data_IF_882041334301
#
_entry.id   IF_882041334301
#
_cell.length_a   1.000
_cell.length_b   1.000
_cell.length_c   1.000
_cell.angle_alpha   90.00
_cell.angle_beta   90.00
_cell.angle_gamma   90.00
#
_symmetry.space_group_name_H-M   'P 1'
#
loop_
_entity.id
_entity.type
_entity.pdbx_description
1 polymer ?
#
# COMPACT_ATOMS: atom_id res chain seq x y z
N UNK A 1 49.47 -4.44 -84.27
CA UNK A 1 50.09 -4.29 -82.67
C UNK A 1 49.15 -5.16 -82.14
N UNK A 2 49.13 -6.14 -81.74
CA UNK A 2 48.13 -6.88 -81.18
C UNK A 2 49.02 -7.08 -79.61
N UNK A 3 47.86 -6.81 -79.17
CA UNK A 3 47.80 -6.71 -77.74
C UNK A 3 47.96 -7.82 -76.70
N UNK A 4 48.83 -8.59 -76.55
CA UNK A 4 49.62 -9.93 -76.30
C UNK A 4 49.05 -10.20 -74.40
N UNK A 5 48.81 -9.25 -73.73
CA UNK A 5 48.08 -9.52 -72.53
C UNK A 5 46.84 -9.13 -72.04
N UNK A 6 45.63 -9.69 -72.63
CA UNK A 6 44.50 -9.49 -72.07
C UNK A 6 44.23 -10.55 -70.86
N UNK A 7 45.02 -11.30 -70.84
CA UNK A 7 44.85 -12.04 -69.54
C UNK A 7 44.98 -11.79 -68.27
N UNK A 8 46.46 -10.73 -68.46
CA UNK A 8 46.45 -10.11 -67.05
C UNK A 8 45.29 -8.66 -66.28
N UNK A 9 44.86 -8.01 -67.72
CA UNK A 9 43.52 -6.98 -67.10
C UNK A 9 42.66 -7.90 -66.86
N UNK A 10 42.04 -8.99 -67.00
CA UNK A 10 41.07 -9.71 -66.61
C UNK A 10 41.62 -10.14 -65.19
N UNK A 11 42.39 -11.03 -65.02
CA UNK A 11 42.91 -11.24 -63.60
C UNK A 11 42.90 -10.12 -62.59
N UNK A 12 43.22 -8.77 -63.01
CA UNK A 12 43.43 -7.76 -62.20
C UNK A 12 41.89 -6.97 -62.06
N UNK A 13 41.21 -7.26 -63.08
CA UNK A 13 39.57 -6.86 -63.15
C UNK A 13 39.09 -8.13 -62.02
N UNK A 14 39.13 -8.95 -61.77
CA UNK A 14 38.54 -9.65 -61.46
C UNK A 14 38.93 -9.49 -59.95
N UNK A 15 40.65 -9.64 -59.59
CA UNK A 15 40.83 -9.41 -58.08
C UNK A 15 39.87 -8.15 -57.63
N UNK A 16 40.14 -7.15 -58.64
CA UNK A 16 39.77 -6.07 -57.73
C UNK A 16 38.02 -5.99 -57.40
N UNK A 17 36.66 -6.92 -57.82
CA UNK A 17 35.81 -7.39 -57.58
C UNK A 17 36.03 -8.31 -56.69
N UNK A 18 36.67 -8.81 -56.59
CA UNK A 18 36.69 -10.14 -55.21
C UNK A 18 37.06 -8.98 -54.09
N UNK A 19 37.85 -8.35 -53.73
CA UNK A 19 38.61 -7.09 -53.22
C UNK A 19 37.55 -6.22 -52.64
N UNK A 20 36.84 -6.04 -53.49
CA UNK A 20 35.10 -4.66 -53.81
C UNK A 20 34.42 -5.73 -52.25
N UNK A 21 34.32 -6.99 -53.36
CA UNK A 21 32.74 -7.62 -52.66
C UNK A 21 33.34 -8.06 -50.60
N UNK A 22 34.54 -8.43 -50.81
CA UNK A 22 35.38 -8.65 -49.38
C UNK A 22 34.96 -7.31 -48.89
N UNK A 23 35.38 -6.04 -48.99
CA UNK A 23 35.46 -4.77 -47.99
C UNK A 23 34.15 -4.57 -48.23
N UNK A 24 33.18 -4.21 -48.63
CA UNK A 24 31.76 -4.64 -49.18
C UNK A 24 30.97 -5.72 -47.47
N UNK A 25 31.48 -6.63 -47.92
CA UNK A 25 31.27 -7.70 -46.62
C UNK A 25 31.62 -7.36 -44.97
N UNK A 26 32.90 -7.19 -45.08
CA UNK A 26 32.86 -6.60 -43.66
C UNK A 26 32.32 -5.55 -43.19
N UNK A 27 32.16 -4.90 -44.36
CA UNK A 27 31.48 -3.45 -43.91
C UNK A 27 30.39 -3.61 -43.47
N UNK A 28 29.89 -4.24 -44.08
CA UNK A 28 28.34 -4.67 -43.73
C UNK A 28 27.96 -5.76 -42.15
N UNK A 29 28.80 -6.75 -42.28
CA UNK A 29 29.11 -7.72 -40.77
C UNK A 29 29.42 -6.85 -39.33
N UNK A 30 30.09 -5.97 -39.98
CA UNK A 30 30.83 -4.55 -39.16
C UNK A 30 29.43 -3.83 -38.58
N UNK A 31 28.45 -3.70 -39.36
CA UNK A 31 27.39 -2.68 -38.80
C UNK A 31 26.22 -3.73 -38.47
N UNK A 32 26.21 -5.03 -38.38
CA UNK A 32 25.06 -5.34 -38.22
C UNK A 32 25.60 -6.17 -36.63
N UNK A 33 27.23 -6.37 -36.89
CA UNK A 33 26.95 -6.60 -35.09
C UNK A 33 27.36 -5.55 -34.53
N UNK A 34 27.51 -4.01 -34.71
CA UNK A 34 27.29 -2.78 -34.04
C UNK A 34 26.09 -2.63 -33.90
N UNK A 35 24.92 -2.93 -34.74
CA UNK A 35 23.43 -2.72 -34.73
C UNK A 35 22.79 -3.62 -33.57
N UNK A 36 23.66 -5.29 -33.52
CA UNK A 36 23.08 -6.46 -32.56
C UNK A 36 23.64 -5.87 -31.59
N UNK A 37 24.62 -5.14 -31.10
CA UNK A 37 24.91 -4.82 -29.91
C UNK A 37 24.11 -3.85 -29.19
N UNK A 38 23.74 -2.93 -29.92
CA UNK A 38 23.08 -1.57 -29.76
C UNK A 38 21.86 -2.20 -29.35
N UNK A 39 21.20 -2.86 -30.37
CA UNK A 39 20.00 -3.52 -29.79
C UNK A 39 19.82 -4.11 -28.25
N UNK A 40 20.97 -4.99 -27.70
CA UNK A 40 20.90 -5.63 -27.01
C UNK A 40 21.26 -4.99 -25.68
N UNK A 41 21.83 -4.12 -25.61
CA UNK A 41 21.72 -3.16 -24.64
C UNK A 41 20.10 -2.25 -24.28
N UNK A 42 19.37 -2.11 -25.70
CA UNK A 42 18.78 -1.43 -25.54
C UNK A 42 17.37 -2.12 -24.98
N UNK A 43 17.56 -3.77 -25.27
CA UNK A 43 16.79 -4.54 -24.70
C UNK A 43 17.25 -4.68 -23.27
N UNK A 44 18.42 -4.59 -23.03
CA UNK A 44 18.21 -5.24 -21.58
C UNK A 44 17.87 -3.89 -20.85
N UNK A 45 18.42 -2.74 -20.75
CA UNK A 45 17.91 -1.56 -20.29
C UNK A 45 16.73 -1.83 -20.14
N UNK A 46 15.92 -1.51 -21.18
CA UNK A 46 13.95 -1.76 -21.44
C UNK A 46 13.28 -3.05 -20.18
N UNK A 47 13.91 -4.05 -20.16
CA UNK A 47 13.83 -4.87 -19.71
C UNK A 47 14.31 -4.40 -17.65
N UNK A 48 15.40 -4.05 -17.90
CA UNK A 48 15.54 -3.25 -16.45
C UNK A 48 15.10 -2.56 -16.10
N UNK A 49 14.18 -1.50 -16.55
CA UNK A 49 13.15 -0.73 -16.55
C UNK A 49 11.74 -1.11 -15.98
N UNK A 50 11.15 -1.74 -16.97
CA UNK A 50 10.28 -2.65 -17.01
C UNK A 50 10.35 -3.50 -15.30
N UNK A 51 11.47 -4.32 -15.01
CA UNK A 51 11.28 -5.09 -14.19
C UNK A 51 11.52 -4.23 -12.63
N UNK A 52 11.89 -2.59 -12.43
CA UNK A 52 12.10 -2.04 -11.70
C UNK A 52 10.31 -1.41 -11.47
N UNK A 53 9.53 -0.91 -12.72
CA UNK A 53 8.29 -0.90 -12.58
C UNK A 53 7.62 -1.80 -11.75
N UNK A 54 7.69 -3.36 -12.44
CA UNK A 54 6.86 -4.25 -11.74
C UNK A 54 7.03 -4.95 -10.20
N UNK A 55 8.51 -4.27 -9.76
CA UNK A 55 9.07 -4.54 -8.21
C UNK A 55 8.24 -2.67 -7.09
N UNK A 56 7.96 -1.97 -7.91
CA UNK A 56 7.91 -0.94 -6.86
C UNK A 56 6.68 -0.92 -5.99
N UNK A 57 5.46 -1.55 -6.46
CA UNK A 57 4.30 -1.94 -5.93
C UNK A 57 4.40 -2.78 -4.15
N UNK A 58 5.71 -3.69 -4.70
CA UNK A 58 6.20 -4.65 -3.74
C UNK A 58 6.94 -3.97 -2.46
N UNK A 59 7.58 -3.29 -2.99
CA UNK A 59 8.61 -2.13 -2.05
C UNK A 59 7.81 -1.46 -0.79
N UNK A 60 6.58 -0.79 -1.82
CA UNK A 60 5.20 0.36 -1.24
C UNK A 60 4.75 -0.51 -0.42
N UNK A 61 4.26 -1.72 -0.72
CA UNK A 61 3.50 -2.69 0.59
C UNK A 61 4.64 -2.91 1.63
N UNK A 62 5.80 -3.16 1.37
CA UNK A 62 6.39 -3.27 2.48
C UNK A 62 6.71 -2.40 3.45
N UNK A 63 7.22 -1.08 2.49
CA UNK A 63 7.31 0.39 3.54
C UNK A 63 6.11 0.65 4.81
N UNK A 64 5.08 1.09 3.23
CA UNK A 64 3.75 1.21 4.18
C UNK A 64 3.15 0.01 5.35
N UNK A 65 3.39 -1.35 5.12
CA UNK A 65 2.98 -2.09 6.23
C UNK A 65 3.62 -2.26 7.28
N UNK A 66 4.93 -1.99 7.37
CA UNK A 66 5.88 -1.22 8.11
C UNK A 66 5.69 0.01 8.95
N UNK A 67 5.22 1.08 8.56
CA UNK A 67 4.60 2.21 8.66
C UNK A 67 3.51 2.40 9.75
N UNK A 68 2.49 1.50 9.26
CA UNK A 68 1.25 1.02 9.97
C UNK A 68 1.21 0.70 10.90
N UNK A 69 2.27 -0.71 10.80
CA UNK A 69 2.80 -0.85 12.23
C UNK A 69 3.28 -0.26 13.14
N UNK A 70 4.42 0.50 12.91
CA UNK A 70 4.77 1.64 13.92
C UNK A 70 4.34 2.34 14.78
N UNK A 71 3.19 3.13 13.85
CA UNK A 71 2.31 4.23 13.95
C UNK A 71 1.59 3.16 15.17
N UNK A 72 0.84 1.44 15.02
CA UNK A 72 -0.20 1.23 15.73
C UNK A 72 0.98 0.66 17.16
N UNK A 73 2.43 0.84 17.18
CA UNK A 73 3.05 0.73 18.20
C UNK A 73 3.40 1.70 19.40
N UNK A 74 3.22 2.79 18.31
CA UNK A 74 3.67 3.83 18.93
C UNK A 74 2.08 4.47 20.06
N UNK A 75 0.95 4.39 19.20
CA UNK A 75 0.23 4.77 20.06
C UNK A 75 -0.12 3.77 21.49
N UNK A 76 0.35 2.59 20.86
CA UNK A 76 0.21 1.55 22.17
C UNK A 76 1.24 2.16 23.59
N UNK A 77 2.48 2.23 22.88
CA UNK A 77 3.55 2.61 23.63
C UNK A 77 3.20 4.69 24.32
N UNK A 78 2.68 4.62 23.59
CA UNK A 78 2.78 6.48 23.95
C UNK A 78 1.47 6.90 25.03
N UNK A 79 0.45 5.92 24.58
CA UNK A 79 -1.43 5.89 24.81
C UNK A 79 -2.00 7.06 24.33
N UNK A 80 -1.39 7.51 23.39
CA UNK A 80 -1.98 8.57 21.88
C UNK A 80 -1.93 8.76 20.84
N UNK A 81 -3.06 8.78 20.37
CA UNK A 81 -2.71 9.08 19.16
C UNK A 81 -1.26 9.99 17.95
N UNK A 82 -1.15 9.56 17.08
CA UNK A 82 -0.25 10.85 16.62
C UNK A 82 -0.54 12.10 16.34
N UNK A 83 0.70 12.68 16.61
CA UNK A 83 0.17 14.23 16.40
C UNK A 83 0.34 15.03 15.49
N UNK A 84 0.59 14.13 14.25
CA UNK A 84 0.27 14.85 12.84
C UNK A 84 -0.39 13.67 12.42
N UNK A 85 -1.06 14.01 11.00
CA UNK A 85 -1.91 13.25 10.08
C UNK A 85 -1.30 11.92 9.50
N UNK A 86 -2.13 10.94 9.59
CA UNK A 86 -1.01 9.53 9.22
C UNK A 86 -0.51 9.76 7.96
N UNK A 87 -1.31 10.60 6.91
CA UNK A 87 -0.25 10.90 5.91
C UNK A 87 1.27 11.88 5.62
N UNK A 88 1.50 12.44 6.75
CA UNK A 88 2.04 13.27 7.52
C UNK A 88 3.43 12.42 7.84
N UNK A 89 2.53 11.26 8.94
CA UNK A 89 3.75 10.69 9.28
C UNK A 89 4.23 9.03 8.27
N UNK A 90 3.26 9.12 7.42
CA UNK A 90 3.84 8.30 6.61
C UNK A 90 4.74 8.91 5.50
N UNK A 91 4.71 10.16 5.38
CA UNK A 91 5.49 10.78 4.62
C UNK A 91 6.96 10.86 5.05
N UNK A 92 6.85 11.35 6.58
CA UNK A 92 8.02 11.32 7.44
C UNK A 92 8.95 9.82 7.43
N UNK A 93 8.12 8.70 7.31
CA UNK A 93 8.68 7.17 7.69
C UNK A 93 9.13 6.52 6.06
N UNK A 94 8.71 7.15 5.15
CA UNK A 94 8.92 6.71 3.93
C UNK A 94 10.22 7.87 3.39
N UNK A 95 10.24 8.86 3.77
CA UNK A 95 11.72 9.66 2.97
C UNK A 95 12.86 9.89 4.26
N UNK A 96 12.54 9.70 5.80
CA UNK A 96 13.33 10.23 6.58
C UNK A 96 13.51 8.23 7.22
N UNK A 97 12.87 7.73 7.16
CA UNK A 97 13.04 6.49 8.11
C UNK A 97 12.53 6.81 9.58
N UNK A 98 12.04 7.92 9.89
CA UNK A 98 11.71 8.54 11.22
C UNK A 98 9.89 8.39 11.75
N UNK A 99 9.12 8.17 12.93
CA UNK A 99 7.89 8.37 13.18
C UNK A 99 8.03 9.85 14.51
N UNK A 100 7.82 10.71 13.85
CA UNK A 100 7.75 11.66 15.23
C UNK A 100 9.22 12.38 15.42
N UNK A 101 10.31 12.17 14.20
CA UNK A 101 11.57 12.51 14.38
C UNK A 101 12.03 11.59 14.91
N UNK A 102 11.89 10.49 15.48
CA UNK A 102 12.57 9.37 16.18
C UNK A 102 12.62 8.14 14.94
N UNK A 103 14.48 7.96 14.91
CA UNK A 103 14.70 6.63 14.05
C UNK A 103 13.63 5.63 14.48
N UNK A 104 13.29 4.84 13.13
CA UNK A 104 12.45 3.33 13.20
C UNK A 104 13.38 2.14 12.90
N UNK A 105 14.33 1.41 13.81
CA UNK A 105 14.64 0.20 13.39
C UNK A 105 14.09 -0.96 12.50
N UNK A 106 12.63 -0.92 12.44
CA UNK A 106 11.75 -1.89 11.42
C UNK A 106 12.00 -1.66 10.04
N UNK A 107 11.75 0.39 9.88
CA UNK A 107 11.95 0.99 8.82
C UNK A 107 13.17 0.47 7.71
N UNK A 108 14.51 0.43 8.36
CA UNK A 108 15.64 -0.12 8.18
C UNK A 108 15.52 -1.09 6.57
N UNK A 109 15.70 -0.38 5.42
CA UNK A 109 15.78 -1.25 4.35
C UNK A 109 14.57 -1.02 3.62
N UNK A 110 13.76 -0.65 3.84
CA UNK A 110 12.24 -0.13 3.73
C UNK A 110 12.02 1.52 3.44
N UNK A 111 13.28 2.10 3.19
CA UNK A 111 13.05 3.70 3.15
C UNK A 111 13.23 4.28 1.63
N UNK A 112 12.50 5.42 1.14
CA UNK A 112 12.89 5.48 -0.18
C UNK A 112 14.49 5.93 -0.15
N UNK A 113 15.31 5.99 0.31
CA UNK A 113 16.66 6.09 0.37
C UNK A 113 17.07 4.66 0.08
N UNK A 114 16.81 3.57 0.54
CA UNK A 114 16.84 1.82 0.66
C UNK A 114 16.09 1.51 -0.73
N UNK A 115 15.39 2.00 -1.07
CA UNK A 115 14.22 1.63 -2.67
C UNK A 115 15.36 2.13 -3.87
N UNK A 116 15.94 3.66 -3.83
CA UNK A 116 16.94 4.27 -4.98
C UNK A 116 18.73 3.46 -4.87
N UNK A 117 18.51 2.87 -3.53
CA UNK A 117 20.35 2.33 -3.76
C UNK A 117 20.06 0.75 -4.19
N UNK A 118 18.42 0.37 -3.80
CA UNK A 118 18.93 -1.31 -4.74
C UNK A 118 18.49 -0.54 -5.51
N UNK A 119 17.57 -0.01 -6.53
CA UNK A 119 17.93 0.14 -7.82
C UNK A 119 18.65 0.40 -8.66
N UNK A 120 19.37 1.11 -7.89
CA UNK A 120 20.85 1.65 -8.29
C UNK A 120 22.31 0.78 -8.28
N UNK A 121 21.95 -0.24 -7.59
CA UNK A 121 22.88 -1.43 -7.00
C UNK A 121 22.39 -2.25 -8.77
N UNK A 122 21.35 -2.74 -8.57
CA UNK A 122 20.65 -3.17 -9.84
C UNK A 122 21.18 -2.94 -11.09
N UNK A 123 21.00 -1.76 -11.39
CA UNK A 123 21.39 -0.60 -12.58
C UNK A 123 22.88 -0.95 -12.66
N UNK A 124 23.77 -0.91 -11.81
CA UNK A 124 25.16 -1.04 -11.96
C UNK A 124 25.62 -2.10 -12.27
N UNK A 125 24.63 -3.50 -11.80
CA UNK A 125 24.97 -4.72 -12.62
C UNK A 125 24.76 -5.48 -14.13
N UNK A 126 23.86 -4.24 -14.98
CA UNK A 126 23.84 -4.27 -16.33
C UNK A 126 24.85 -3.12 -16.72
N UNK A 127 25.61 -2.12 -15.89
CA UNK A 127 26.64 -1.01 -16.70
C UNK A 127 25.33 -0.46 -17.04
N UNK A 128 24.29 0.19 -16.34
CA UNK A 128 23.47 1.19 -16.21
C UNK A 128 23.58 2.02 -15.28
N UNK A 129 23.08 3.54 -15.48
CA UNK A 129 22.97 4.64 -14.02
C UNK A 129 21.38 5.00 -13.90
N UNK A 130 20.77 5.50 -12.81
CA UNK A 130 19.50 5.72 -12.67
C UNK A 130 19.67 6.87 -11.43
N UNK A 131 18.72 7.54 -11.75
CA UNK A 131 18.19 8.71 -11.34
C UNK A 131 16.76 8.76 -10.46
N UNK A 132 16.44 8.80 -9.42
CA UNK A 132 14.68 9.21 -9.13
C UNK A 132 14.63 10.75 -9.32
N UNK A 133 13.57 11.43 -9.17
CA UNK A 133 13.48 12.79 -9.43
C UNK A 133 12.12 13.57 -9.16
N UNK A 134 12.10 14.43 -7.52
CA UNK A 134 10.38 15.19 -7.72
C UNK A 134 9.38 13.95 -6.90
N UNK A 135 10.14 13.19 -6.61
CA UNK A 135 9.39 11.94 -5.44
C UNK A 135 8.55 12.42 -4.57
N UNK A 136 7.26 11.77 -4.73
CA UNK A 136 5.79 12.47 -3.96
C UNK A 136 5.27 10.50 -3.32
N UNK A 137 4.79 10.74 -2.23
CA UNK A 137 4.03 9.57 -1.57
C UNK A 137 3.19 10.48 -1.22
N UNK A 138 1.52 9.56 -1.38
CA UNK A 138 0.56 9.80 -0.39
C UNK A 138 -0.36 8.43 0.21
N UNK A 139 -0.81 8.74 1.10
CA UNK A 139 -1.64 7.30 1.57
C UNK A 139 -3.25 8.07 1.23
N UNK A 140 -4.16 6.94 1.38
CA UNK A 140 -5.56 7.12 1.43
C UNK A 140 -6.03 6.02 0.83
N UNK A 141 -7.74 6.36 1.21
CA UNK A 141 -8.63 4.62 1.57
C UNK A 141 -9.16 4.48 0.97
N UNK A 142 -9.89 4.46 -0.32
CA UNK A 142 -10.54 3.75 -1.17
C UNK A 142 -11.72 2.96 -0.99
N UNK A 143 -11.57 1.57 -0.36
CA UNK A 143 -12.39 0.93 0.52
C UNK A 143 -12.01 1.03 1.88
N UNK A 144 -13.24 -0.18 2.12
CA UNK A 144 -13.17 -0.10 3.87
C UNK A 144 -12.05 -1.00 4.24
N UNK A 145 -11.44 -1.59 3.57
CA UNK A 145 -11.05 -2.98 3.86
C UNK A 145 -9.18 -2.70 3.65
N UNK A 146 -8.45 -1.74 2.72
CA UNK A 146 -7.54 -1.64 1.81
C UNK A 146 -7.35 0.04 1.99
N UNK A 147 -5.75 0.30 3.15
CA UNK A 147 -5.31 1.60 1.91
C UNK A 147 -4.54 1.25 1.32
N UNK A 148 -4.47 2.59 0.38
CA UNK A 148 -3.95 2.82 -0.86
C UNK A 148 -2.42 3.86 -0.91
N UNK A 149 -1.43 3.38 -1.45
CA UNK A 149 -0.21 3.67 -0.78
C UNK A 149 -0.01 4.35 -2.50
N UNK A 150 -0.20 5.71 -3.04
CA UNK A 150 0.24 6.03 -4.44
C UNK A 150 1.02 7.36 -4.36
N UNK A 151 2.69 6.48 -5.12
CA UNK A 151 3.76 6.73 -5.06
C UNK A 151 3.97 7.56 -6.86
N UNK A 152 5.13 8.59 -6.93
CA UNK A 152 4.63 9.32 -8.22
C UNK A 152 6.30 9.91 -8.07
N UNK A 153 7.51 9.62 -9.19
CA UNK A 153 8.69 10.25 -9.03
C UNK A 153 8.84 10.00 -10.49
N UNK A 154 9.56 11.29 -10.88
CA UNK A 154 10.26 11.08 -12.30
C UNK A 154 11.80 10.17 -12.37
N UNK A 155 11.42 9.29 -13.19
CA UNK A 155 12.72 8.45 -13.86
C UNK A 155 13.21 8.85 -14.57
N UNK A 156 15.20 8.78 -14.61
CA UNK A 156 15.64 8.49 -15.55
C UNK A 156 16.82 7.25 -15.27
N UNK A 157 16.95 6.43 -16.91
CA UNK A 157 18.12 5.26 -16.57
C UNK A 157 18.21 5.80 -18.05
N UNK A 158 20.05 5.82 -18.07
CA UNK A 158 20.65 5.56 -18.77
C UNK A 158 21.90 4.65 -18.67
N UNK A 159 22.22 3.79 -19.93
CA UNK A 159 23.27 3.33 -20.41
C UNK A 159 24.30 3.84 -20.41
N UNK A 160 25.55 3.09 -19.40
CA UNK A 160 26.91 4.28 -19.50
C UNK A 160 27.38 4.56 -20.41
N UNK A 161 27.47 4.35 -21.44
CA UNK A 161 28.03 4.94 -22.69
C UNK A 161 26.78 5.50 -23.83
N UNK A 162 25.82 5.69 -23.02
CA UNK A 162 24.41 7.07 -23.73
C UNK A 162 24.11 6.80 -24.75
N UNK A 163 24.39 5.08 -24.91
CA UNK A 163 23.53 4.60 -26.33
C UNK A 163 21.89 4.41 -26.07
N UNK A 164 21.84 4.64 -25.30
CA UNK A 164 20.10 4.76 -24.63
C UNK A 164 19.86 5.02 -23.53
N UNK A 165 18.44 5.94 -23.62
CA UNK A 165 18.39 6.23 -22.30
C UNK A 165 16.08 6.55 -22.52
N UNK A 166 16.39 6.17 -20.72
CA UNK A 166 14.49 6.32 -20.60
C UNK A 166 14.70 7.33 -20.01
N UNK A 167 13.40 8.68 -19.94
CA UNK A 167 12.98 9.33 -19.28
C UNK A 167 11.62 9.18 -18.82
N UNK A 168 11.27 8.88 -18.09
CA UNK A 168 9.27 9.07 -17.60
C UNK A 168 9.21 9.29 -16.28
N UNK A 169 7.73 9.30 -15.80
CA UNK A 169 7.27 9.33 -14.81
C UNK A 169 6.62 8.11 -14.51
N UNK A 170 7.45 7.75 -12.90
CA UNK A 170 6.57 6.46 -12.70
C UNK A 170 5.69 6.31 -11.72
N UNK A 171 4.49 5.74 -11.55
CA UNK A 171 3.09 6.37 -11.29
C UNK A 171 3.05 4.48 -10.40
N UNK A 172 3.47 4.63 -9.21
CA UNK A 172 2.93 3.28 -8.83
C UNK A 172 1.89 2.87 -7.70
N UNK A 173 1.49 2.43 -7.25
CA UNK A 173 -0.25 2.18 -6.10
C UNK A 173 -0.09 0.34 -5.89
N UNK A 174 -0.05 0.86 -4.56
CA UNK A 174 0.11 -0.24 -3.71
C UNK A 174 -1.00 -0.52 -2.73
N UNK A 175 -1.37 -1.42 -2.16
CA UNK A 175 -2.48 -1.54 -1.51
C UNK A 175 -2.35 -2.84 -0.16
N UNK A 176 -2.62 -2.00 0.91
CA UNK A 176 -2.60 -2.86 2.32
C UNK A 176 -3.72 -2.75 2.95
N UNK A 177 -3.99 -4.67 3.05
CA UNK A 177 -5.15 -4.93 3.39
C UNK A 177 -5.14 -5.11 4.55
N UNK A 178 -6.62 -4.02 5.45
CA UNK A 178 -6.33 -3.81 7.01
C UNK A 178 -6.54 -5.35 8.30
N UNK A 179 -6.70 -6.19 7.36
CA UNK A 179 -7.42 -7.28 8.05
C UNK A 179 -5.99 -7.96 8.79
N UNK A 180 -6.46 -8.19 10.07
CA UNK A 180 -5.41 -8.51 11.45
C UNK A 180 -4.23 -7.87 11.96
N UNK A 181 -4.58 -6.51 11.17
CA UNK A 181 -4.32 -5.38 12.52
C UNK A 181 -5.11 -4.84 13.36
N UNK A 182 -4.58 -4.71 14.12
CA UNK A 182 -5.15 -4.10 15.40
C UNK A 182 -5.73 -2.79 15.56
N UNK A 183 -7.06 -2.72 15.73
CA UNK A 183 -7.94 -1.50 15.71
C UNK A 183 -7.70 -0.50 16.61
N UNK A 184 -6.86 0.73 16.02
CA UNK A 184 -6.82 1.80 17.10
C UNK A 184 -7.51 2.00 18.25
N UNK A 185 -8.73 2.19 17.85
CA UNK A 185 -9.98 2.49 18.65
C UNK A 185 -10.09 1.88 19.81
N UNK A 186 -9.37 0.65 20.21
CA UNK A 186 -9.40 -0.68 21.48
C UNK A 186 -8.18 -0.18 21.99
N UNK A 187 -6.73 0.16 21.15
CA UNK A 187 -5.67 0.17 21.65
C UNK A 187 -5.60 1.33 23.02
N UNK A 188 -6.02 2.79 22.70
CA UNK A 188 -6.26 3.26 23.65
C UNK A 188 -6.79 3.24 24.58
N UNK A 189 -8.30 3.15 24.38
CA UNK A 189 -9.52 2.67 25.42
C UNK A 189 -9.05 1.47 26.77
N UNK A 190 -7.56 1.54 27.03
CA UNK A 190 -7.41 0.46 27.95
C UNK A 190 -8.11 -0.79 27.55
N UNK A 191 -8.22 -1.68 26.62
CA UNK A 191 -9.13 -3.09 26.20
C UNK A 191 -7.90 -3.54 25.63
N UNK A 192 -8.45 -5.19 25.95
CA UNK A 192 -7.44 -6.25 25.18
C UNK A 192 -7.28 -5.63 23.46
N UNK A 193 -6.49 -6.37 22.98
CA UNK A 193 -6.12 -5.48 21.67
C UNK A 193 -7.19 -7.01 20.52
N UNK A 194 -7.80 -5.80 20.03
CA UNK A 194 -8.98 -6.71 19.09
C UNK A 194 -8.06 -6.14 17.46
N UNK A 195 -7.96 -7.20 16.69
CA UNK A 195 -8.03 -7.51 15.10
C UNK A 195 -8.75 -7.42 14.49
N UNK A 196 -9.06 -6.68 13.30
CA UNK A 196 -9.75 -6.33 12.40
C UNK A 196 -10.42 -7.97 11.65
N UNK A 197 -11.03 -8.13 11.47
CA UNK A 197 -11.72 -8.86 11.24
C UNK A 197 -13.06 -9.58 10.48
N UNK A 198 -12.73 -9.35 8.99
CA UNK A 198 -14.65 -8.65 8.24
C UNK A 198 -15.45 -10.38 8.87
N UNK A 199 -16.88 -9.84 8.43
CA UNK A 199 -18.09 -10.21 9.26
C UNK A 199 -17.92 -11.50 7.63
N UNK A 200 -17.96 -12.52 8.30
CA UNK A 200 -18.55 -13.62 7.11
C UNK A 200 -20.30 -13.94 7.15
N UNK A 201 -20.81 -12.90 7.93
CA UNK A 201 -22.28 -12.84 7.94
C UNK A 201 -23.24 -11.74 7.27
N UNK A 202 -24.11 -12.24 6.27
CA UNK A 202 -24.85 -11.32 5.76
C UNK A 202 -26.38 -10.89 6.24
N UNK A 203 -26.64 -12.31 6.89
CA UNK A 203 -27.97 -11.93 8.06
C UNK A 203 -28.18 -11.75 9.33
N UNK A 204 -27.76 -10.74 9.80
CA UNK A 204 -27.48 -10.28 11.46
C UNK A 204 -28.66 -10.50 12.18
N UNK A 205 -29.73 -10.51 12.01
CA UNK A 205 -31.02 -11.02 12.98
C UNK A 205 -30.99 -12.57 13.72
N UNK A 206 -29.99 -13.58 12.65
CA UNK A 206 -29.99 -14.96 13.03
C UNK A 206 -28.53 -15.14 13.52
N UNK A 207 -27.82 -13.93 12.99
CA UNK A 207 -26.18 -14.73 13.38
C UNK A 207 -25.47 -13.50 14.33
N UNK A 208 -26.22 -12.40 14.81
CA UNK A 208 -25.55 -11.38 15.70
C UNK A 208 -25.01 -11.88 16.93
N UNK A 209 -25.40 -12.66 17.51
CA UNK A 209 -24.30 -13.50 18.91
C UNK A 209 -23.28 -13.91 18.18
N UNK A 210 -23.53 -14.39 17.18
CA UNK A 210 -21.85 -15.04 16.49
C UNK A 210 -21.10 -13.82 15.99
N UNK A 211 -21.64 -12.67 15.38
CA UNK A 211 -21.26 -11.13 15.05
C UNK A 211 -20.45 -10.38 16.21
N UNK A 212 -21.05 -10.46 16.96
CA UNK A 212 -20.79 -10.02 18.55
C UNK A 212 -19.66 -10.81 19.49
N UNK A 213 -20.02 -12.33 19.02
CA UNK A 213 -18.98 -12.91 18.90
C UNK A 213 -19.57 -13.95 20.20
N UNK A 214 -19.48 -15.14 20.47
CA UNK A 214 -19.79 -16.37 20.96
C UNK A 214 -18.60 -16.84 21.77
N UNK A 215 -17.12 -16.69 21.17
CA UNK A 215 -16.07 -16.48 21.75
C UNK A 215 -15.71 -15.18 22.62
N UNK A 216 -16.48 -14.29 23.18
CA UNK A 216 -15.76 -13.56 24.07
C UNK A 216 -15.47 -11.97 23.32
N UNK A 217 -14.72 -11.19 23.94
CA UNK A 217 -14.09 -9.74 23.58
C UNK A 217 -13.22 -9.86 22.44
N UNK A 218 -12.35 -11.32 21.54
CA UNK A 218 -11.38 -10.99 21.27
C UNK A 218 -11.73 -11.39 20.04
N UNK A 219 -13.38 -11.90 19.71
CA UNK A 219 -14.07 -12.46 18.05
C UNK A 219 -14.58 -11.29 17.38
N UNK A 220 -14.95 -10.47 17.66
CA UNK A 220 -16.12 -9.48 17.59
C UNK A 220 -15.63 -9.39 15.74
N UNK A 221 -16.57 -9.51 15.26
CA UNK A 221 -16.40 -8.99 13.14
C UNK A 221 -16.36 -7.80 13.13
N UNK A 222 -16.20 -6.93 11.95
CA UNK A 222 -16.73 -5.59 11.28
C UNK A 222 -16.99 -5.77 10.00
N UNK A 223 -17.64 -4.62 10.22
CA UNK A 223 -18.65 -4.82 8.65
C UNK A 223 -18.43 -3.21 8.25
N UNK A 224 -18.58 -3.28 7.09
CA UNK A 224 -18.32 -2.31 6.15
C UNK A 224 -19.33 -1.13 6.11
N UNK A 225 -19.16 0.10 6.73
CA UNK A 225 -20.37 0.90 7.24
C UNK A 225 -19.81 2.18 6.53
N UNK A 226 -21.05 3.18 5.65
CA UNK A 226 -21.44 4.79 5.36
C UNK A 226 -21.47 5.49 6.49
N UNK A 227 -20.37 6.31 7.04
CA UNK A 227 -21.06 6.99 8.23
C UNK A 227 -19.93 6.36 9.36
N UNK A 228 -19.31 5.46 9.43
CA UNK A 228 -18.25 4.98 10.35
C UNK A 228 -17.12 5.34 10.25
N UNK A 229 -16.07 5.76 11.14
CA UNK A 229 -14.67 5.59 10.88
C UNK A 229 -13.84 4.96 9.84
N UNK A 230 -12.68 5.50 8.86
CA UNK A 230 -12.17 4.25 8.18
C UNK A 230 -11.15 4.12 8.64
N UNK A 231 -10.22 2.84 8.66
CA UNK A 231 -9.07 2.59 9.49
C UNK A 231 -7.79 4.02 9.48
N UNK A 232 -8.12 4.56 8.78
CA UNK A 232 -7.02 5.96 8.84
C UNK A 232 -7.52 6.64 9.52
N UNK A 233 -8.99 7.25 10.03
CA UNK A 233 -9.79 7.72 10.80
C UNK A 233 -9.36 7.18 11.78
N UNK A 234 -9.12 5.88 12.30
CA UNK A 234 -9.55 5.27 13.28
C UNK A 234 -7.64 5.76 13.89
N UNK A 235 -6.80 5.33 12.54
CA UNK A 235 -5.66 5.59 13.16
C UNK A 235 -4.66 6.86 14.11
N UNK A 236 -5.86 7.73 13.25
CA UNK A 236 -5.64 9.57 13.97
C UNK A 236 -6.57 10.21 15.15
N UNK A 237 -7.29 9.11 15.62
CA UNK A 237 -8.35 9.44 16.68
C UNK A 237 -9.75 10.10 16.04
N UNK A 238 -9.92 10.16 14.70
CA UNK A 238 -11.23 11.24 14.14
C UNK A 238 -12.32 10.38 13.87
N UNK A 239 -12.71 10.61 15.15
CA UNK A 239 -14.62 9.66 15.15
C UNK A 239 -15.49 10.29 15.00
N UNK A 240 -15.47 12.07 14.67
CA UNK A 240 -16.75 12.59 14.92
C UNK A 240 -16.47 13.60 12.92
N UNK A 241 -15.19 14.05 12.45
CA UNK A 241 -15.31 14.37 11.01
C UNK A 241 -14.03 13.72 10.38
N UNK A 242 -14.83 12.34 10.23
CA UNK A 242 -14.42 11.37 9.02
C UNK A 242 -14.04 12.09 7.51
N UNK A 243 -12.64 11.79 7.26
CA UNK A 243 -11.73 11.71 6.08
C UNK A 243 -12.24 11.30 5.02
N UNK A 244 -12.82 9.88 5.29
CA UNK A 244 -13.13 8.75 3.90
C UNK A 244 -14.97 8.11 5.03
N UNK A 245 -15.45 9.20 4.63
CA UNK A 245 -16.35 8.37 5.01
C UNK A 245 -17.72 7.55 4.41
N UNK A 246 -17.02 6.90 3.40
CA UNK A 246 -17.71 5.91 2.85
C UNK A 246 -16.95 4.67 3.15
N UNK A 247 -15.79 4.88 3.61
CA UNK A 247 -14.84 3.34 3.70
C UNK A 247 -14.71 3.16 5.60
N UNK A 248 -16.00 3.72 5.86
CA UNK A 248 -15.67 3.70 7.39
C UNK A 248 -15.94 1.58 7.62
N UNK A 249 -15.30 1.27 8.68
CA UNK A 249 -15.44 0.09 9.56
C UNK A 249 -16.19 0.43 10.24
N UNK A 250 -16.50 -0.45 11.15
CA UNK A 250 -17.69 -0.61 12.26
C UNK A 250 -17.25 -1.70 12.84
N UNK A 251 -17.73 -2.03 14.11
CA UNK A 251 -17.72 -3.63 15.18
C UNK A 251 -18.90 -3.13 16.22
N UNK A 252 -19.51 -4.52 16.91
CA UNK A 252 -20.17 -4.56 18.11
C UNK A 252 -19.12 -4.58 19.29
N UNK A 253 -19.09 -3.97 20.22
CA UNK A 253 -18.01 -3.78 21.38
C UNK A 253 -18.86 -5.33 22.14
N UNK A 254 -18.58 -6.46 22.69
CA UNK A 254 -19.05 -7.22 23.45
C UNK A 254 -18.47 -7.00 24.72
N UNK A 255 -19.51 -5.89 25.69
CA UNK A 255 -19.57 -5.27 27.01
C UNK A 255 -19.14 -6.23 28.11
N UNK A 256 -19.85 -7.66 28.15
CA UNK A 256 -19.02 -8.36 29.84
C UNK A 256 -17.65 -8.65 29.68
N UNK A 257 -16.76 -8.31 28.53
CA UNK A 257 -15.49 -8.63 28.45
C UNK A 257 -14.79 -7.53 29.72
N UNK A 258 -15.35 -6.38 29.55
CA UNK A 258 -14.88 -5.32 30.40
C UNK A 258 -14.79 -5.33 32.04
N UNK A 259 -13.95 -6.49 32.62
CA UNK A 259 -13.59 -6.13 34.10
C UNK A 259 -14.25 -4.82 34.83
N UNK A 260 -14.07 -3.52 34.46
CA UNK A 260 -13.94 -2.27 35.06
C UNK A 260 -13.89 -1.30 34.04
N UNK A 261 -15.24 -1.13 33.26
CA UNK A 261 -15.67 -0.03 32.06
C UNK A 261 -15.58 1.32 32.93
N UNK A 262 -15.04 2.49 31.93
CA UNK A 262 -14.50 3.55 32.89
C UNK A 262 -15.35 4.59 32.88
N UNK A 263 -16.92 4.61 33.66
CA UNK A 263 -17.15 5.69 33.58
C UNK A 263 -18.55 5.15 34.39
N UNK A 264 -19.85 6.05 33.97
CA UNK A 264 -21.25 5.97 34.56
C UNK A 264 -22.11 4.45 33.73
N UNK A 265 -23.13 4.20 34.70
CA UNK A 265 -23.05 2.61 33.82
C UNK A 265 -23.29 2.88 32.52
N UNK A 266 -22.78 2.38 31.77
CA UNK A 266 -22.75 2.07 30.35
C UNK A 266 -24.17 1.01 30.26
N UNK A 267 -25.28 0.80 30.82
CA UNK A 267 -26.34 0.24 30.01
C UNK A 267 -27.38 0.68 29.24
N UNK A 268 -26.87 2.18 28.64
CA UNK A 268 -27.77 2.42 27.62
C UNK A 268 -26.94 3.07 26.51
N UNK A 269 -25.94 2.85 26.60
CA UNK A 269 -24.74 3.14 24.73
C UNK A 269 -24.65 2.02 23.58
N UNK A 270 -24.58 2.79 22.57
CA UNK A 270 -25.00 2.08 21.55
C UNK A 270 -23.28 1.30 21.82
N UNK A 271 -23.85 -0.22 21.18
CA UNK A 271 -22.49 -1.21 21.35
C UNK A 271 -21.76 -0.92 19.76
N UNK A 272 -21.71 -0.01 19.14
CA UNK A 272 -21.07 0.25 18.01
C UNK A 272 -19.80 1.24 18.22
N UNK A 273 -19.04 0.65 18.36
CA UNK A 273 -17.72 0.50 18.49
C UNK A 273 -17.40 2.38 18.88
N UNK A 274 -17.03 2.50 17.86
CA UNK A 274 -16.67 4.00 17.90
C UNK A 274 -18.13 5.33 18.67
N UNK A 275 -19.34 4.82 18.36
CA UNK A 275 -20.32 5.38 19.07
C UNK A 275 -20.15 4.87 20.73
N UNK A 276 -19.61 4.00 21.23
CA UNK A 276 -19.79 3.46 22.38
C UNK A 276 -18.12 4.33 22.82
N UNK A 277 -17.41 4.36 22.54
CA UNK A 277 -15.80 5.00 23.38
C UNK A 277 -16.09 6.46 23.10
N UNK A 278 -16.96 7.34 21.63
CA UNK A 278 -17.17 8.77 21.90
C UNK A 278 -17.88 9.47 22.18
N UNK A 279 -19.31 8.79 22.40
CA UNK A 279 -20.43 9.17 22.71
C UNK A 279 -21.69 8.75 23.75
N UNK A 280 -21.65 8.65 25.09
CA UNK A 280 -22.18 7.82 26.14
C UNK A 280 -23.98 8.27 25.91
N UNK A 281 -24.20 9.46 24.86
CA UNK A 281 -25.99 9.21 24.59
C UNK A 281 -26.11 8.13 23.91
N UNK A 282 -25.58 7.89 23.07
CA UNK A 282 -26.27 7.12 21.57
C UNK A 282 -26.84 5.73 21.47
N UNK A 283 -26.85 5.53 23.03
CA UNK A 283 -28.16 4.16 23.17
C UNK A 283 -29.59 4.53 22.96
N UNK A 284 -30.16 4.36 22.36
CA UNK A 284 -31.97 4.57 22.46
C UNK A 284 -32.92 3.32 22.44
N UNK A 285 -32.45 1.98 21.96
CA UNK A 285 -33.06 0.68 21.95
C UNK A 285 -32.06 -0.28 22.22
N UNK A 286 -33.04 -0.92 23.13
CA UNK A 286 -32.88 -2.17 23.85
C UNK A 286 -33.24 -3.25 22.96
N UNK A 287 -32.81 -4.30 22.83
CA UNK A 287 -33.00 -5.42 21.53
C UNK A 287 -33.66 -6.71 22.58
N UNK A 288 -34.98 -7.62 22.79
CA UNK A 288 -35.38 -8.24 23.85
C UNK A 288 -34.94 -9.61 23.13
N UNK A 289 -34.36 -10.16 23.72
CA UNK A 289 -33.69 -11.40 23.32
C UNK A 289 -32.09 -11.51 23.03
N UNK A 290 -31.68 -10.76 22.57
CA UNK A 290 -30.25 -10.55 21.91
C UNK A 290 -29.18 -10.96 23.45
N UNK A 291 -29.09 -9.83 24.26
CA UNK A 291 -28.29 -9.66 25.45
C UNK A 291 -28.98 -8.75 26.02
N UNK A 292 -29.12 -8.74 27.67
CA UNK A 292 -29.64 -7.78 28.44
C UNK A 292 -28.86 -6.59 28.54
N UNK A 293 -27.64 -6.52 27.84
CA UNK A 293 -26.47 -5.50 27.59
C UNK A 293 -26.62 -4.64 26.66
N UNK A 294 -27.35 -5.36 25.56
CA UNK A 294 -27.30 -4.88 23.98
C UNK A 294 -27.93 -3.84 24.07
N UNK A 295 -27.59 -2.77 23.58
CA UNK A 295 -28.16 -1.64 23.14
C UNK A 295 -27.68 -1.13 21.86
N UNK A 296 -28.52 -0.21 21.04
CA UNK A 296 -28.15 -0.09 19.51
C UNK A 296 -28.92 1.64 19.69
N UNK A 297 -27.62 2.24 19.22
CA UNK A 297 -28.79 3.72 18.56
C UNK A 297 -29.77 3.34 17.45
N UNK A 298 -30.61 4.01 16.94
CA UNK A 298 -31.54 3.99 15.92
C UNK A 298 -31.25 4.06 14.58
N UNK A 299 -30.07 4.97 14.46
CA UNK A 299 -29.55 4.77 12.96
C UNK A 299 -29.26 3.72 12.46
N UNK A 300 -28.52 2.40 13.48
CA UNK A 300 -27.76 1.47 13.17
C UNK A 300 -28.94 -0.19 13.38
N UNK A 301 -30.16 0.37 13.49
CA UNK A 301 -31.39 -0.86 13.52
C UNK A 301 -31.28 -1.53 12.27
N UNK A 302 -31.37 -0.49 11.21
CA UNK A 302 -31.79 -1.05 9.85
C UNK A 302 -30.34 -2.12 9.01
N UNK A 303 -29.21 -1.78 9.96
CA UNK A 303 -27.97 -2.28 9.09
C UNK A 303 -28.05 -3.72 10.22
N UNK A 304 -28.50 -3.91 11.47
CA UNK A 304 -28.41 -5.60 12.02
C UNK A 304 -29.48 -5.54 11.36
N UNK A 305 -30.36 -5.13 10.87
CA UNK A 305 -31.37 -6.24 10.52
C UNK A 305 -33.05 -6.08 11.66
N UNK A 306 -32.76 -4.59 12.29
CA UNK A 306 -34.07 -4.53 13.25
C UNK A 306 -34.55 -3.47 12.99
N UNK A 307 -35.77 -2.94 13.49
CA UNK A 307 -36.69 -1.84 13.11
C UNK A 307 -36.91 -0.90 14.48
N UNK A 308 -37.53 -0.17 14.24
CA UNK A 308 -37.76 0.84 16.12
C UNK A 308 -38.70 -0.14 16.63
N UNK A 309 -39.96 -1.17 15.77
CA UNK A 309 -40.67 -1.62 16.46
C UNK A 309 -40.03 -3.15 17.54
N UNK A 310 -38.99 -3.36 16.62
CA UNK A 310 -37.75 -4.01 17.83
C UNK A 310 -37.83 -3.97 19.06
N UNK A 311 -37.39 -2.58 18.98
CA UNK A 311 -37.20 -2.00 20.41
C UNK A 311 -37.94 -1.57 21.61
N UNK A 312 -37.29 -2.21 22.80
CA UNK A 312 -38.33 -2.20 24.07
C UNK A 312 -37.85 -0.61 25.09
#
# INVERSE_FOLDING_TARGET
MVVKNKKGIFFLMLTLIIISLFLLSVTFFSEMALRKSVQKRVETLSDFVKATEDDLPRQLFITGFRTVFVVQRNIVASGNYPSETVEETFKEAFFNGTVEGNAEPILFGATYDDLVSDVQSRAREISADVQFSNASVSLSQEDPWNIKIDFVAGFYASDINHLASWNKTLHSVSYIRISNFSDPLYLLNGFQERKIIETPYLNFPSELQQHVGDCGAECSYYMARVGAPSFIDRLEGNYLVLKYPNEGIESLVYFPAFPNPPGPPYNSRSVVDYLYFNDPTSGDCSLPGVYSWFWLDTEHLDDYGFTLSDCS
#
